data_IF_391680515990
#
_entry.id   IF_391680515990
#
_cell.length_a   1.000
_cell.length_b   1.000
_cell.length_c   1.000
_cell.angle_alpha   90.00
_cell.angle_beta   90.00
_cell.angle_gamma   90.00
#
_symmetry.space_group_name_H-M   'P 1'
#
loop_
_entity.id
_entity.type
_entity.pdbx_description
1 polymer ?
#
# COMPACT_ATOMS: atom_id res chain seq x y z
N UNK A 1 12.18 8.77 3.77
CA UNK A 1 10.94 8.53 4.87
C UNK A 1 11.32 9.72 5.88
N UNK A 2 10.07 11.00 6.08
CA UNK A 2 10.38 11.57 7.29
C UNK A 2 11.72 12.74 6.88
N UNK A 3 11.87 13.17 5.52
CA UNK A 3 13.42 13.63 5.35
C UNK A 3 14.49 12.90 5.85
N UNK A 4 14.64 11.47 5.81
CA UNK A 4 15.37 10.41 5.83
C UNK A 4 15.65 9.52 4.53
N UNK A 5 16.99 9.36 4.39
CA UNK A 5 16.83 8.33 3.21
C UNK A 5 16.68 6.59 3.92
N UNK A 6 15.97 5.92 3.66
CA UNK A 6 15.83 3.96 4.60
C UNK A 6 16.53 3.38 3.88
N UNK A 7 16.49 3.03 2.25
CA UNK A 7 16.63 1.90 1.20
C UNK A 7 17.37 2.75 -0.25
N UNK A 8 17.91 2.09 -1.11
CA UNK A 8 18.31 2.54 -2.17
C UNK A 8 18.71 1.13 -3.25
N UNK A 9 17.98 0.93 -4.05
CA UNK A 9 17.72 -0.48 -5.09
C UNK A 9 17.14 -0.54 -6.12
N UNK A 10 17.39 -1.31 -6.86
CA UNK A 10 16.70 -1.44 -8.47
C UNK A 10 15.66 -2.12 -7.95
N UNK A 11 14.43 -1.78 -8.58
CA UNK A 11 13.27 -2.87 -8.44
C UNK A 11 12.10 -2.48 -9.90
N UNK A 12 11.23 -3.04 -10.13
CA UNK A 12 10.11 -2.85 -10.90
C UNK A 12 9.03 -1.63 -10.63
N UNK A 13 9.17 -1.12 -9.41
CA UNK A 13 8.02 0.02 -8.33
C UNK A 13 8.34 -0.49 -7.47
N UNK A 14 7.99 1.00 -6.76
CA UNK A 14 7.42 1.18 -5.38
C UNK A 14 6.00 1.32 -5.14
N UNK A 15 4.81 0.51 -4.50
CA UNK A 15 3.53 0.69 -3.86
C UNK A 15 4.28 1.55 -2.27
N UNK A 16 3.11 2.66 -2.79
CA UNK A 16 2.85 3.99 -1.40
C UNK A 16 0.96 3.36 -1.54
N UNK A 17 0.57 2.61 -0.56
CA UNK A 17 -0.95 2.07 -0.27
C UNK A 17 -1.37 2.43 1.06
N UNK A 18 -2.89 3.21 0.92
CA UNK A 18 -3.46 2.92 2.20
C UNK A 18 -3.81 1.80 2.61
N UNK A 19 -4.65 1.59 3.87
CA UNK A 19 -4.84 0.16 4.56
C UNK A 19 -6.58 -0.20 4.09
N UNK A 20 -6.70 0.59 3.21
CA UNK A 20 -8.16 -0.22 1.90
C UNK A 20 -7.27 -0.63 0.79
N UNK A 21 -6.46 -0.03 0.32
CA UNK A 21 -5.25 -0.39 -0.63
C UNK A 21 -4.80 -1.66 -0.54
N UNK A 22 -4.57 -2.42 0.75
CA UNK A 22 -3.85 -2.94 1.46
C UNK A 22 -4.37 -4.25 0.93
N UNK A 23 -5.26 -4.63 0.67
CA UNK A 23 -5.70 -5.76 -0.29
C UNK A 23 -5.99 -5.75 -1.30
N UNK A 24 -5.17 -4.89 -2.25
CA UNK A 24 -5.28 -4.61 -3.53
C UNK A 24 -4.18 -5.15 -4.19
N UNK A 25 -3.23 -4.21 -5.33
CA UNK A 25 -2.13 -4.12 -5.55
C UNK A 25 -0.91 -4.48 -4.28
N UNK A 26 -1.13 -4.19 -3.36
CA UNK A 26 -0.05 -3.87 -2.36
C UNK A 26 -0.05 -5.19 -1.78
N UNK A 27 -1.12 -6.34 -2.15
CA UNK A 27 -0.94 -7.65 -1.71
C UNK A 27 -0.79 -8.67 -2.61
N UNK A 28 -0.80 -8.47 -3.71
CA UNK A 28 -0.12 -9.09 -4.96
C UNK A 28 1.45 -8.89 -4.64
N UNK A 29 1.95 -7.90 -4.82
CA UNK A 29 3.26 -7.43 -3.93
C UNK A 29 3.79 -7.59 -2.87
N UNK A 30 3.06 -8.91 -2.22
CA UNK A 30 3.58 -9.15 -1.27
C UNK A 30 3.64 -8.74 0.84
N UNK A 31 2.64 -7.19 0.11
CA UNK A 31 2.41 -6.47 1.72
C UNK A 31 1.41 -7.16 2.60
N UNK A 32 1.39 -6.47 3.42
CA UNK A 32 0.69 -7.36 4.68
C UNK A 32 -0.99 -6.84 4.64
N UNK A 33 -1.87 -7.78 4.74
CA UNK A 33 -3.06 -7.10 4.89
C UNK A 33 -3.73 -6.04 5.98
N UNK A 34 -3.88 -4.87 5.98
CA UNK A 34 -4.11 -3.79 7.11
C UNK A 34 -5.94 -3.59 7.08
N UNK A 35 -6.29 -3.90 8.20
CA UNK A 35 -7.74 -3.24 8.81
C UNK A 35 -8.06 -2.08 7.79
N UNK A 36 -9.30 -1.69 7.62
CA UNK A 36 -9.68 -0.30 6.91
C UNK A 36 -9.47 0.76 7.57
N UNK A 37 -10.24 0.09 9.19
CA UNK A 37 -10.18 1.27 10.09
C UNK A 37 -8.96 1.31 10.48
N UNK A 38 -7.85 0.71 10.31
CA UNK A 38 -6.38 1.45 10.40
C UNK A 38 -6.07 2.83 10.16
N UNK A 39 -5.84 3.83 10.40
CA UNK A 39 -4.71 4.68 9.81
C UNK A 39 -3.63 4.59 9.82
N UNK A 40 -3.11 4.26 8.62
CA UNK A 40 -1.39 4.31 8.49
C UNK A 40 -1.26 4.56 6.45
N UNK A 41 0.01 4.63 6.45
CA UNK A 41 0.33 4.56 5.15
C UNK A 41 1.76 3.50 4.67
N UNK A 42 1.05 2.50 3.81
CA UNK A 42 2.39 1.47 3.59
C UNK A 42 3.15 1.10 2.33
N UNK A 43 3.98 1.19 2.41
CA UNK A 43 5.39 1.11 1.36
C UNK A 43 5.46 -0.47 1.06
N UNK A 44 5.30 -0.79 -0.31
CA UNK A 44 6.05 -1.86 -0.60
C UNK A 44 6.86 -1.85 -1.72
N UNK A 45 7.93 -2.39 -1.64
CA UNK A 45 9.09 -2.37 -2.86
C UNK A 45 8.63 -3.59 -3.47
N UNK A 46 8.12 -3.36 -4.98
CA UNK A 46 7.49 -4.39 -6.02
C UNK A 46 8.46 -4.98 -6.56
N UNK A 47 9.15 -6.10 -6.33
CA UNK A 47 10.26 -7.03 -7.44
C UNK A 47 11.95 -6.36 -7.05
N UNK A 48 11.71 -5.82 -5.59
CA UNK A 48 13.08 -4.86 -5.11
C UNK A 48 14.19 -6.03 -5.10
N UNK A 49 15.78 -5.68 -5.87
CA UNK A 49 16.47 -6.60 -6.23
C UNK A 49 17.87 -5.79 -5.37
N UNK A 50 16.88 -5.96 -3.84
CA UNK A 50 17.78 -5.65 -2.57
C UNK A 50 17.47 -6.64 -1.29
N UNK A 51 18.72 -6.91 -0.13
CA UNK A 51 18.41 -7.37 1.07
C UNK A 51 17.38 -7.38 1.78
N UNK A 52 17.53 -6.03 2.08
CA UNK A 52 16.17 -5.77 2.88
C UNK A 52 14.89 -4.94 2.04
N UNK A 53 14.06 -6.23 1.32
CA UNK A 53 12.86 -5.49 0.49
C UNK A 53 11.77 -6.06 1.47
N UNK A 54 11.34 -5.28 2.70
CA UNK A 54 10.49 -5.69 3.36
C UNK A 54 9.32 -4.58 3.08
N UNK A 55 7.59 -4.42 3.70
CA UNK A 55 6.90 -3.84 3.33
C UNK A 55 7.05 -2.86 4.83
N UNK A 56 7.07 -1.38 4.38
CA UNK A 56 6.76 -1.13 5.80
C UNK A 56 5.61 -0.50 6.29
N UNK A 57 5.31 -0.22 7.35
CA UNK A 57 3.93 0.39 8.01
C UNK A 57 4.55 1.53 8.39
N UNK A 58 3.51 2.92 8.16
CA UNK A 58 4.50 3.88 8.99
C UNK A 58 2.87 4.77 9.47
N UNK A 59 3.32 5.97 9.76
CA UNK A 59 2.30 6.83 10.39
C UNK A 59 1.48 7.38 9.45
N UNK A 60 0.39 7.77 9.93
CA UNK A 60 -0.48 8.37 8.93
C UNK A 60 -0.19 9.70 8.05
N UNK A 61 1.07 10.40 9.37
CA UNK A 61 1.42 11.57 9.73
C UNK A 61 2.84 11.70 8.41
N UNK A 62 3.63 10.16 8.12
CA UNK A 62 5.05 10.30 7.76
C UNK A 62 4.33 11.13 5.79
N UNK A 63 5.61 11.60 5.86
CA UNK A 63 5.80 12.08 4.50
C UNK A 63 7.15 11.14 4.25
N UNK A 64 6.34 10.14 2.42
CA UNK A 64 7.27 9.11 2.33
C UNK A 64 7.60 10.21 0.21
N UNK A 65 8.73 10.03 0.64
CA UNK A 65 9.20 10.97 -0.63
C UNK A 65 10.07 9.06 -1.59
N UNK A 66 9.76 9.18 -2.71
CA UNK A 66 10.49 8.47 -3.75
C UNK A 66 11.23 8.94 -4.99
N UNK A 67 12.66 9.07 -4.73
CA UNK A 67 13.46 9.69 -5.78
C UNK A 67 13.83 8.64 -6.91
N UNK A 68 13.60 8.78 -8.26
CA UNK A 68 14.02 8.23 -9.29
C UNK A 68 15.49 8.72 -10.00
N UNK A 69 15.92 7.36 -10.00
CA UNK A 69 17.18 7.99 -10.50
C UNK A 69 17.52 8.38 -11.71
N UNK A 70 18.42 9.48 -11.47
CA UNK A 70 19.00 10.44 -13.03
C UNK A 70 19.74 10.09 -13.61
N UNK A 71 20.39 8.58 -13.77
CA UNK A 71 20.95 8.09 -14.90
C UNK A 71 19.95 7.33 -15.44
N UNK A 72 18.93 7.20 -14.82
CA UNK A 72 17.91 5.90 -15.38
C UNK A 72 17.19 6.70 -16.43
N UNK A 73 15.84 6.13 -16.79
CA UNK A 73 14.86 5.94 -17.31
C UNK A 73 13.87 7.07 -16.75
N UNK A 74 12.81 7.52 -17.39
CA UNK A 74 11.43 7.87 -16.58
C UNK A 74 10.64 6.87 -16.72
N UNK A 75 9.48 6.77 -15.81
CA UNK A 75 8.87 6.26 -15.38
C UNK A 75 7.52 6.79 -15.19
N UNK A 76 6.35 6.00 -14.41
CA UNK A 76 4.94 6.74 -14.42
C UNK A 76 4.68 6.16 -12.40
N UNK A 77 3.95 7.54 -12.65
CA UNK A 77 3.04 7.06 -11.24
C UNK A 77 1.39 6.45 -11.89
N UNK A 78 0.83 5.41 -10.90
CA UNK A 78 -0.25 5.09 -11.71
C UNK A 78 -1.04 5.27 -10.09
N UNK A 79 -2.54 6.33 -10.08
CA UNK A 79 -2.98 6.47 -8.94
C UNK A 79 -4.32 5.72 -9.10
N UNK A 80 -4.64 4.75 -8.32
CA UNK A 80 -5.88 4.06 -7.56
C UNK A 80 -6.11 2.98 -9.40
N UNK A 81 -4.99 2.27 -9.90
CA UNK A 81 -5.04 2.01 -10.98
C UNK A 81 -5.93 2.77 -12.02
N UNK A 82 -6.19 3.77 -12.19
CA UNK A 82 -6.60 4.56 -13.56
C UNK A 82 -6.02 5.90 -13.62
N UNK A 83 -5.64 7.09 -12.59
CA UNK A 83 -4.90 8.25 -13.08
C UNK A 83 -3.53 7.92 -13.30
N UNK A 84 -2.80 8.18 -14.17
CA UNK A 84 -1.56 8.12 -14.57
C UNK A 84 -0.58 9.28 -15.11
N UNK A 85 0.36 9.44 -14.00
CA UNK A 85 1.11 10.54 -14.54
C UNK A 85 2.95 10.07 -14.64
N UNK A 86 3.29 10.47 -15.96
CA UNK A 86 4.18 10.65 -16.53
C UNK A 86 5.67 11.21 -15.35
N UNK A 87 7.10 9.79 -15.04
CA UNK A 87 7.38 10.67 -14.07
C UNK A 87 8.96 10.80 -14.69
N UNK A 88 9.07 11.99 -14.76
CA UNK A 88 10.79 12.13 -15.32
C UNK A 88 11.62 11.15 -14.66
N UNK A 89 13.18 11.09 -15.14
CA UNK A 89 13.96 10.02 -14.44
C UNK A 89 14.46 11.80 -13.58
N UNK A 90 15.10 11.26 -12.28
CA UNK A 90 15.77 12.67 -11.24
C UNK A 90 14.80 13.33 -10.73
N UNK A 91 13.47 12.65 -11.03
CA UNK A 91 12.08 13.41 -9.94
C UNK A 91 11.96 12.70 -8.74
N UNK A 92 11.52 13.79 -8.03
CA UNK A 92 10.86 13.22 -6.57
C UNK A 92 9.61 12.90 -6.30
N UNK A 93 8.65 12.15 -6.00
CA UNK A 93 7.42 11.75 -5.66
C UNK A 93 6.98 11.62 -4.25
N UNK A 94 6.41 12.94 -3.38
CA UNK A 94 5.88 12.82 -1.96
C UNK A 94 4.42 11.98 -1.96
N UNK A 95 4.00 11.38 -1.23
CA UNK A 95 3.28 10.58 -0.71
C UNK A 95 3.00 11.11 0.58
N UNK A 96 1.62 11.72 0.85
CA UNK A 96 1.30 12.59 2.10
C UNK A 96 -0.15 11.94 2.60
N UNK A 97 -0.65 11.31 3.47
CA UNK A 97 -2.35 11.30 4.25
C UNK A 97 -2.75 13.13 3.53
N UNK A 98 -4.08 12.57 2.24
CA UNK A 98 -4.92 13.45 1.85
C UNK A 98 -5.66 14.02 2.91
N UNK A 99 -5.80 15.32 2.92
CA UNK A 99 -6.51 16.83 4.03
C UNK A 99 -8.03 15.84 3.53
N UNK A 100 -8.51 15.48 2.50
CA UNK A 100 -9.80 15.09 2.65
C UNK A 100 -10.23 13.80 2.63
N UNK A 101 -10.38 13.16 3.29
CA UNK A 101 -11.13 11.40 4.00
C UNK A 101 -11.99 11.16 2.54
N UNK A 102 -11.87 10.28 1.92
CA UNK A 102 -12.88 10.24 1.09
C UNK A 102 -14.13 9.52 2.28
N UNK A 103 -15.63 10.10 2.24
CA UNK A 103 -16.81 9.28 2.89
C UNK A 103 -17.31 8.13 2.06
N UNK A 104 -17.48 7.08 3.34
CA UNK A 104 -17.99 5.83 3.22
C UNK A 104 -19.23 5.84 3.39
N UNK A 105 -19.79 5.27 2.63
CA UNK A 105 -21.68 4.48 3.40
C UNK A 105 -21.52 2.84 3.16
N UNK A 106 -21.84 2.91 4.82
CA UNK A 106 -21.85 1.56 4.86
C UNK A 106 -22.97 0.92 5.11
N UNK A 107 -23.53 -0.09 4.42
CA UNK A 107 -24.72 -0.52 3.82
C UNK A 107 -25.12 -2.26 4.58
N UNK A 108 -23.79 -2.81 4.94
CA UNK A 108 -24.00 -3.95 5.44
C UNK A 108 -22.89 -4.02 6.35
N UNK A 109 -23.03 -4.09 7.60
CA UNK A 109 -21.76 -4.16 8.87
C UNK A 109 -21.29 -5.60 9.18
N UNK A 110 -21.35 -6.43 8.10
CA UNK A 110 -20.32 -7.73 7.89
C UNK A 110 -18.91 -6.75 8.55
N UNK A 111 -18.69 -7.51 9.23
CA UNK A 111 -17.17 -7.13 10.09
C UNK A 111 -16.21 -7.32 8.76
N UNK A 112 -14.88 -6.63 8.23
CA UNK A 112 -14.13 -7.20 7.62
C UNK A 112 -13.14 -8.45 7.42
N UNK A 113 -13.13 -9.04 9.13
CA UNK A 113 -12.74 -10.29 8.82
C UNK A 113 -13.77 -11.16 7.56
N UNK A 114 -14.89 -11.06 7.94
CA UNK A 114 -16.04 -12.29 7.72
C UNK A 114 -16.00 -11.63 5.45
N UNK A 115 -15.49 -10.26 5.35
CA UNK A 115 -15.40 -10.39 3.71
C UNK A 115 -14.11 -10.96 3.55
N UNK A 116 -12.82 -10.62 4.40
CA UNK A 116 -11.28 -11.39 4.06
C UNK A 116 -11.82 -12.91 3.57
N UNK A 117 -12.91 -13.66 4.92
CA UNK A 117 -13.07 -15.18 4.74
C UNK A 117 -13.90 -15.45 3.61
N UNK A 118 -14.38 -14.70 3.17
CA UNK A 118 -15.72 -14.78 2.11
C UNK A 118 -14.76 -14.06 0.64
N UNK A 119 -14.41 -13.35 0.88
CA UNK A 119 -13.20 -13.47 -0.38
C UNK A 119 -12.30 -14.20 -0.88
N UNK A 120 -11.13 -14.46 -0.26
CA UNK A 120 -10.06 -15.30 0.04
C UNK A 120 -10.58 -16.96 0.55
N UNK A 121 -11.51 -17.14 0.56
CA UNK A 121 -11.94 -18.57 1.03
C UNK A 121 -11.35 -19.25 1.85
N UNK A 122 -10.90 -18.36 3.35
CA UNK A 122 -10.16 -18.69 4.19
C UNK A 122 -10.67 -19.63 5.07
N UNK A 123 -9.85 -20.91 5.05
CA UNK A 123 -10.45 -21.66 6.35
C UNK A 123 -10.52 -21.67 7.31
N UNK A 124 -11.89 -21.47 7.99
CA UNK A 124 -12.10 -21.38 9.68
C UNK A 124 -12.96 -22.51 10.48
N UNK A 125 -12.58 -23.45 9.78
CA UNK A 125 -13.35 -24.89 10.14
C UNK A 125 -12.54 -25.15 11.46
N UNK A 126 -13.47 -25.20 12.26
CA UNK A 126 -13.09 -25.54 14.39
C UNK A 126 -13.00 -23.96 14.82
N UNK A 127 -13.12 -23.34 14.45
CA UNK A 127 -13.25 -21.47 15.29
C UNK A 127 -14.97 -22.07 15.94
N UNK A 128 -14.58 -21.91 17.20
CA UNK A 128 -15.78 -21.75 18.15
C UNK A 128 -16.56 -20.37 18.79
N UNK A 129 -16.41 -19.83 17.51
CA UNK A 129 -17.33 -18.23 17.40
C UNK A 129 -18.67 -18.38 17.35
N UNK A 130 -19.63 -17.52 17.43
CA UNK A 130 -21.08 -17.50 17.38
C UNK A 130 -20.97 -17.70 16.14
N UNK A 131 -21.59 -19.11 15.67
CA UNK A 131 -22.41 -19.15 14.03
C UNK A 131 -23.26 -18.22 14.30
N UNK A 132 -23.33 -17.78 12.90
CA UNK A 132 -23.92 -16.24 12.30
C UNK A 132 -25.55 -17.45 12.05
#
# INVERSE_FOLDING_TARGET
>A
MDGRPVSAFGCDGVLVSTPTGSTAYAFSAGGPVVWPELEAILVIPSNAHALFARPLVTSPESIIAVEIDAGGHDGFVFCDGRRTLGLPAGARVEVVRGASPIKWVRLDSAPFADRMVKKFELPVTGWRGRAR
#
